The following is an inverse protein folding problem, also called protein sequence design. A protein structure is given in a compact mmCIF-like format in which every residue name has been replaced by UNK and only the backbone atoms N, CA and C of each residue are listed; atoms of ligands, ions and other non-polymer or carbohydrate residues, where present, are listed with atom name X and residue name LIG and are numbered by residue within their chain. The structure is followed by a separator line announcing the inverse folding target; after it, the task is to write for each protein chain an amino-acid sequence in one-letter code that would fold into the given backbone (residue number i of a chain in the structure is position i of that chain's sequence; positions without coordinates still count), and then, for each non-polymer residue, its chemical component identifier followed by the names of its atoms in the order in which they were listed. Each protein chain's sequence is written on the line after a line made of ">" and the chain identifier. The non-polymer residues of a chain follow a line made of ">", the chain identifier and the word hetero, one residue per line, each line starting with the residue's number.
data_IF_645306611971
#
_entry.id   IF_645306611971
#
_cell.length_a   1.000
_cell.length_b   1.000
_cell.length_c   1.000
_cell.angle_alpha   90.00
_cell.angle_beta   90.00
_cell.angle_gamma   90.00
#
_symmetry.space_group_name_H-M   'P 1'
#
loop_
_entity.id
_entity.type
_entity.pdbx_description
1 polymer ?
#
# COMPACT_ATOMS: atom_id res chain seq x y z
N UNK A 1 15.74 -7.82 45.16
CA UNK A 1 14.11 -8.55 44.41
C UNK A 1 12.71 -7.50 43.92
N UNK A 2 12.56 -6.28 44.28
CA UNK A 2 11.83 -5.21 43.99
C UNK A 2 11.83 -4.93 42.89
N UNK A 3 13.09 -4.09 42.31
CA UNK A 3 13.75 -3.48 41.16
C UNK A 3 13.30 -4.60 40.16
N UNK A 4 13.72 -6.04 40.43
CA UNK A 4 13.50 -7.17 39.03
C UNK A 4 12.04 -6.99 38.98
N UNK A 5 10.87 -7.14 39.85
CA UNK A 5 9.53 -6.96 39.89
C UNK A 5 8.88 -5.96 38.83
N UNK A 6 9.70 -4.54 39.05
CA UNK A 6 9.25 -2.99 38.61
C UNK A 6 9.57 -3.35 37.10
N UNK A 7 10.81 -3.86 36.76
CA UNK A 7 11.21 -3.99 35.48
C UNK A 7 10.45 -5.09 34.57
N UNK A 8 10.29 -5.96 35.26
CA UNK A 8 9.33 -7.53 34.52
C UNK A 8 7.73 -6.81 34.11
N UNK A 9 7.27 -5.89 35.29
CA UNK A 9 5.85 -5.01 35.12
C UNK A 9 5.83 -4.10 33.64
N UNK A 10 7.32 -2.98 33.93
CA UNK A 10 6.96 -2.14 32.55
C UNK A 10 7.33 -2.73 31.44
N UNK A 11 7.91 -4.03 31.21
CA UNK A 11 8.21 -4.65 29.89
C UNK A 11 6.76 -5.27 29.26
N UNK A 12 6.06 -5.87 30.43
CA UNK A 12 4.83 -6.49 29.92
C UNK A 12 3.66 -4.74 29.68
N UNK A 13 4.14 -4.03 30.25
CA UNK A 13 3.10 -2.87 30.08
C UNK A 13 3.21 -2.45 28.99
N UNK A 14 4.73 -2.42 27.89
CA UNK A 14 4.99 -2.08 26.55
C UNK A 14 4.68 -2.99 25.83
N UNK A 15 4.86 -4.43 26.11
CA UNK A 15 4.56 -5.48 24.94
C UNK A 15 3.04 -5.06 24.55
N UNK A 16 1.86 -4.83 25.74
CA UNK A 16 0.72 -4.82 25.34
C UNK A 16 0.20 -3.41 24.22
N UNK A 17 1.06 -2.53 24.63
CA UNK A 17 1.18 -1.28 24.14
C UNK A 17 1.43 -1.51 22.63
N UNK A 18 2.24 -2.17 22.01
CA UNK A 18 2.93 -2.19 20.57
C UNK A 18 2.19 -3.36 19.45
N UNK A 19 1.08 -4.16 20.03
CA UNK A 19 -0.22 -4.49 19.32
C UNK A 19 -0.84 -3.68 18.17
N UNK A 20 -0.85 -2.85 18.63
CA UNK A 20 -2.23 -1.54 18.54
C UNK A 20 -1.36 -0.73 16.97
N UNK A 21 -0.04 -1.09 16.93
CA UNK A 21 0.43 -0.26 15.95
C UNK A 21 1.01 -0.79 14.47
N UNK A 22 0.62 -2.21 14.56
CA UNK A 22 1.50 -2.88 13.50
C UNK A 22 0.61 -3.23 12.18
N UNK A 23 -0.63 -3.44 12.35
CA UNK A 23 -1.48 -4.18 11.64
C UNK A 23 -2.12 -2.99 10.13
N UNK A 24 -2.10 -1.94 10.83
CA UNK A 24 -2.31 -0.61 9.88
C UNK A 24 -1.40 -0.63 8.84
N UNK A 25 -0.18 -1.07 8.82
CA UNK A 25 0.79 -0.46 7.85
C UNK A 25 0.88 -1.51 6.81
N UNK A 26 0.71 -2.49 6.98
CA UNK A 26 1.05 -3.98 5.88
C UNK A 26 -0.31 -4.00 5.47
N UNK A 27 -1.35 -3.90 5.44
CA UNK A 27 -2.31 -3.86 4.72
C UNK A 27 -2.62 -2.66 4.03
N UNK A 28 -1.98 -1.25 4.80
CA UNK A 28 -2.40 -0.21 3.45
C UNK A 28 -1.27 -0.74 2.86
N UNK A 29 0.06 -0.72 2.91
CA UNK A 29 0.77 -1.19 1.93
C UNK A 29 0.43 -2.33 1.04
N UNK A 30 -0.14 -3.00 1.44
CA UNK A 30 -0.43 -4.46 0.41
C UNK A 30 -1.78 -3.87 -0.57
N UNK A 31 -2.53 -3.49 -0.03
CA UNK A 31 -3.81 -2.72 -0.47
C UNK A 31 -3.76 -1.53 -1.97
N UNK A 32 -2.72 -0.98 -1.11
CA UNK A 32 -2.00 0.37 -2.11
C UNK A 32 -1.12 -0.65 -3.38
N UNK A 33 -0.62 -1.45 -3.04
CA UNK A 33 0.44 -2.41 -4.42
C UNK A 33 -0.49 -2.99 -5.15
N UNK A 34 -1.50 -3.87 -4.59
CA UNK A 34 -2.74 -3.82 -5.03
C UNK A 34 -3.65 -3.39 -6.28
N UNK A 35 -3.62 -1.88 -5.26
CA UNK A 35 -4.05 -1.07 -6.09
C UNK A 35 -3.26 -0.76 -7.30
N UNK A 36 -1.95 -0.81 -6.99
CA UNK A 36 -1.31 -0.66 -8.20
C UNK A 36 -1.22 -1.45 -9.54
N UNK A 37 -1.48 -2.39 -9.37
CA UNK A 37 -1.47 -3.87 -9.80
C UNK A 37 -2.66 -3.89 -10.32
N UNK A 38 -3.80 -3.96 -9.86
CA UNK A 38 -4.84 -3.92 -10.68
C UNK A 38 -4.71 -2.73 -11.99
N UNK A 39 -4.98 -3.81 -13.13
CA UNK A 39 -5.13 -2.93 -13.72
C UNK A 39 -6.88 -2.24 -13.81
N UNK A 40 -6.76 -0.82 -14.52
CA UNK A 40 -7.67 -0.20 -14.24
C UNK A 40 -8.93 -0.83 -14.73
N UNK A 41 -10.05 -1.04 -15.02
CA UNK A 41 -11.10 -1.71 -14.87
C UNK A 41 -11.76 -1.29 -16.14
N UNK A 42 -11.21 -0.10 -16.48
CA UNK A 42 -11.00 0.03 -18.11
C UNK A 42 -9.82 0.82 -18.47
N UNK A 43 -9.09 -0.24 -19.22
CA UNK A 43 -8.03 0.26 -19.56
C UNK A 43 -7.94 0.74 -21.26
N UNK A 44 -7.35 1.79 -21.80
CA UNK A 44 -7.57 1.74 -23.24
C UNK A 44 -7.02 1.21 -24.60
N UNK A 45 -7.17 0.74 -25.17
CA UNK A 45 -6.24 0.44 -26.22
C UNK A 45 -6.06 1.17 -27.49
N UNK A 46 -5.10 0.16 -28.12
CA UNK A 46 -4.29 1.37 -29.21
C UNK A 46 -5.39 1.88 -29.97
N UNK A 47 -4.48 3.58 -30.50
CA UNK A 47 -5.30 4.80 -31.27
C UNK A 47 -6.44 5.46 -30.21
N UNK A 48 -6.41 5.19 -28.87
CA UNK A 48 -7.37 5.38 -28.34
C UNK A 48 -6.78 7.02 -27.42
N UNK A 49 -7.84 8.22 -27.31
CA UNK A 49 -7.45 9.60 -26.41
C UNK A 49 -7.11 8.69 -24.92
N UNK A 50 -6.08 9.31 -24.51
CA UNK A 50 -5.47 8.98 -23.55
C UNK A 50 -4.98 10.00 -22.41
N UNK A 51 -4.84 10.81 -21.09
CA UNK A 51 -4.61 11.58 -20.59
C UNK A 51 -3.40 11.49 -19.93
N UNK A 52 -3.21 10.26 -19.34
CA UNK A 52 -1.96 9.43 -18.48
C UNK A 52 -1.85 8.28 -19.04
N UNK A 53 -0.38 7.87 -18.90
CA UNK A 53 0.41 6.75 -19.38
C UNK A 53 0.06 5.17 -18.67
N UNK A 54 -0.94 5.78 -17.32
CA UNK A 54 -1.80 4.44 -16.40
C UNK A 54 -2.77 4.25 -17.15
N UNK A 55 -3.41 4.93 -17.99
CA UNK A 55 -4.75 4.63 -18.69
C UNK A 55 -4.58 3.34 -19.78
N UNK A 56 -3.51 3.78 -20.92
CA UNK A 56 -3.47 2.67 -21.51
C UNK A 56 -3.04 0.70 -20.96
N UNK A 57 -3.60 0.21 -21.28
CA UNK A 57 -3.70 -1.18 -21.15
C UNK A 57 -1.78 -1.83 -21.39
N UNK A 58 -1.29 -1.44 -22.67
CA UNK A 58 0.49 -2.42 -22.49
C UNK A 58 0.81 -1.10 -23.72
N UNK A 59 0.45 -0.34 -23.72
CA UNK A 59 0.52 1.40 -24.61
C UNK A 59 1.33 2.21 -23.34
N UNK A 60 2.03 3.51 -24.08
CA UNK A 60 2.16 4.47 -23.50
C UNK A 60 0.95 5.80 -24.25
N UNK A 61 0.78 6.50 -22.78
CA UNK A 61 0.19 7.90 -23.88
C UNK A 61 1.14 8.73 -24.06
N UNK A 62 1.07 8.35 -25.51
CA UNK A 62 2.14 9.19 -26.61
C UNK A 62 1.35 10.43 -27.70
N UNK A 63 1.35 11.43 -27.17
CA UNK A 63 0.95 12.85 -27.81
C UNK A 63 -0.74 12.49 -27.67
N UNK A 64 -1.23 12.14 -26.42
CA UNK A 64 -2.79 11.89 -25.80
C UNK A 64 -3.07 10.79 -26.77
N UNK A 65 -2.29 9.98 -27.24
CA UNK A 65 -3.08 8.70 -27.25
C UNK A 65 -2.28 7.86 -27.46
N UNK A 66 -2.98 6.48 -26.97
CA UNK A 66 -2.16 5.57 -26.30
C UNK A 66 -1.73 4.45 -27.36
N UNK A 67 0.07 4.08 -27.79
CA UNK A 67 0.94 3.65 -28.74
C UNK A 67 1.69 3.09 -28.09
#
# INVERSE_FOLDING_TARGET
>A
MKISVCILLCLMLAIVGTSIANEETLGNRLLSRERRRAPPPFCLSYGQRCRSASKCCSYRCVYGYCK
#
